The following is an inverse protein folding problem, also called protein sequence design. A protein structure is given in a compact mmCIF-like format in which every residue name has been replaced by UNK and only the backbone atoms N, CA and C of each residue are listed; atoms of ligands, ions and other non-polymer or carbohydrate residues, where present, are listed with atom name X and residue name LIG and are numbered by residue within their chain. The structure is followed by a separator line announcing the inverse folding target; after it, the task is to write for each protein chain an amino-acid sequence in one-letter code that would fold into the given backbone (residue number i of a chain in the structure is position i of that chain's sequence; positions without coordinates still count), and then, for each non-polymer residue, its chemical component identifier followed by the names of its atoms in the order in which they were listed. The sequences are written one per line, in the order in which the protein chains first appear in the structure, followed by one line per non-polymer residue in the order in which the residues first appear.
data_IF_352328277131
#
_entry.id   IF_352328277131
#
_cell.length_a   1.000
_cell.length_b   1.000
_cell.length_c   1.000
_cell.angle_alpha   90.00
_cell.angle_beta   90.00
_cell.angle_gamma   90.00
#
_symmetry.space_group_name_H-M   'P 1'
#
loop_
_entity.id
_entity.type
_entity.pdbx_description
1 polymer ?
#
# COMPACT_ATOMS: atom_id res chain seq x y z
N UNK A 1 20.82 36.40 -1.98
CA UNK A 1 19.85 35.76 -2.46
C UNK A 1 19.93 34.76 -2.43
N UNK A 2 18.89 33.54 -2.12
CA UNK A 2 19.03 32.15 -2.44
C UNK A 2 17.95 32.04 -3.87
N UNK A 3 18.54 31.62 -4.50
CA UNK A 3 17.59 31.38 -5.78
C UNK A 3 16.66 29.94 -5.65
N UNK A 4 15.87 30.10 -5.11
CA UNK A 4 14.72 29.09 -5.28
C UNK A 4 14.86 28.24 -6.55
N UNK A 5 15.48 27.63 -6.61
CA UNK A 5 15.73 25.99 -7.36
C UNK A 5 14.07 25.62 -7.77
N UNK A 6 13.29 26.54 -8.38
CA UNK A 6 12.05 25.64 -9.01
C UNK A 6 12.32 24.82 -9.55
N UNK A 7 13.12 23.40 -9.80
CA UNK A 7 12.72 22.12 -10.50
C UNK A 7 11.67 21.45 -9.90
N UNK A 8 10.51 22.12 -10.49
CA UNK A 8 9.17 21.33 -10.95
C UNK A 8 9.19 20.27 -11.94
N UNK A 9 9.84 18.95 -11.23
CA UNK A 9 9.86 17.86 -11.87
C UNK A 9 8.99 17.94 -12.88
N UNK A 10 9.62 17.22 -14.34
CA UNK A 10 8.75 17.01 -15.82
C UNK A 10 8.65 15.66 -15.47
N UNK A 11 8.16 15.45 -14.31
CA UNK A 11 6.74 13.85 -14.45
C UNK A 11 5.79 13.83 -15.17
N UNK A 12 6.11 12.67 -15.51
CA UNK A 12 4.90 12.16 -16.68
C UNK A 12 3.80 11.86 -15.87
N UNK A 13 2.31 11.52 -16.87
CA UNK A 13 1.06 11.45 -15.56
C UNK A 13 1.14 10.26 -15.07
N UNK A 14 1.64 8.94 -16.03
CA UNK A 14 2.04 8.03 -15.11
C UNK A 14 2.68 8.02 -13.59
N UNK A 15 3.97 9.15 -13.82
CA UNK A 15 4.23 8.75 -13.14
C UNK A 15 3.93 9.87 -11.60
N UNK A 16 3.08 10.76 -11.68
CA UNK A 16 2.01 10.95 -10.84
C UNK A 16 1.33 10.44 -10.19
N UNK A 17 0.69 9.65 -10.87
CA UNK A 17 -0.41 8.80 -10.74
C UNK A 17 0.21 7.46 -9.49
N UNK A 18 1.42 6.94 -9.94
CA UNK A 18 1.90 6.06 -9.38
C UNK A 18 2.46 6.55 -8.03
N UNK A 19 2.73 7.60 -7.42
CA UNK A 19 3.55 8.51 -6.60
C UNK A 19 2.13 8.70 -6.21
N UNK A 20 1.26 9.28 -6.39
CA UNK A 20 0.17 9.50 -5.67
C UNK A 20 -0.53 8.35 -4.95
N UNK A 21 -0.71 7.11 -5.69
CA UNK A 21 -1.12 5.81 -5.04
C UNK A 21 0.07 5.25 -3.80
N UNK A 22 1.07 5.36 -4.58
CA UNK A 22 1.73 5.06 -3.21
C UNK A 22 1.59 5.76 -1.99
N UNK A 23 1.83 7.05 -1.83
CA UNK A 23 1.58 7.91 -0.72
C UNK A 23 0.48 7.72 -0.02
N UNK A 24 -0.63 7.58 -0.94
CA UNK A 24 -1.83 6.76 -0.11
C UNK A 24 -1.51 5.56 0.57
N UNK A 25 -1.59 4.89 -0.36
CA UNK A 25 -1.22 3.76 0.72
C UNK A 25 -0.24 3.73 1.94
N UNK A 26 1.03 4.22 1.60
CA UNK A 26 1.52 4.49 2.75
C UNK A 26 1.47 5.43 4.13
N UNK A 27 0.01 6.18 3.42
CA UNK A 27 -0.28 7.37 4.33
C UNK A 27 -1.56 6.30 5.31
N UNK A 28 -2.03 5.66 4.23
CA UNK A 28 -2.74 4.73 5.10
C UNK A 28 -2.41 3.67 5.94
N UNK A 29 -1.51 3.31 5.43
CA UNK A 29 -0.55 1.79 6.31
C UNK A 29 -0.06 2.12 7.53
N UNK A 30 0.59 3.65 7.63
CA UNK A 30 1.31 4.29 8.37
C UNK A 30 0.50 4.30 10.06
N UNK A 31 -1.02 4.38 9.91
CA UNK A 31 -2.27 4.63 10.78
C UNK A 31 -2.38 3.17 12.01
N UNK A 32 -2.27 3.41 12.67
CA UNK A 32 -2.77 2.58 13.46
C UNK A 32 -4.03 1.48 13.21
N UNK A 33 -3.90 0.59 13.39
CA UNK A 33 -4.68 -0.73 13.04
C UNK A 33 -6.57 -0.22 12.85
N UNK A 34 -6.90 0.47 14.11
CA UNK A 34 -8.20 0.73 14.50
C UNK A 34 -8.70 1.79 13.25
N UNK A 35 -7.82 2.94 13.14
CA UNK A 35 -7.68 4.08 12.22
C UNK A 35 -7.87 3.76 10.97
N UNK A 36 -7.15 2.15 10.41
CA UNK A 36 -6.96 1.99 9.47
C UNK A 36 -8.52 1.12 8.84
N UNK A 37 -9.37 0.60 10.68
CA UNK A 37 -10.26 -0.39 9.73
C UNK A 37 -11.57 0.58 10.20
N UNK A 38 -11.37 1.94 10.47
CA UNK A 38 -12.49 2.90 10.71
C UNK A 38 -12.68 3.77 9.37
N UNK A 39 -11.21 3.63 8.61
CA UNK A 39 -11.26 4.00 7.35
C UNK A 39 -11.53 3.32 5.93
N UNK A 40 -11.83 1.85 6.39
CA UNK A 40 -12.25 0.96 4.67
C UNK A 40 -13.90 0.93 4.78
N UNK A 41 -14.46 0.25 3.74
CA UNK A 41 -15.89 -0.13 3.95
C UNK A 41 -15.76 -1.11 4.86
N UNK A 42 -17.05 -0.85 4.86
CA UNK A 42 -17.86 -2.25 6.20
C UNK A 42 -18.56 -3.22 5.52
N UNK A 43 -18.82 -2.95 4.24
CA UNK A 43 -19.70 -3.54 2.98
C UNK A 43 -18.75 -3.90 1.76
N UNK A 44 -17.60 -4.91 2.11
CA UNK A 44 -16.50 -4.57 0.91
C UNK A 44 -17.09 -5.65 -0.34
N UNK A 45 -16.93 -5.42 -1.36
CA UNK A 45 -17.54 -7.00 -2.53
C UNK A 45 -16.61 -7.45 -3.19
N UNK A 46 -16.47 -8.85 -2.53
CA UNK A 46 -15.42 -9.82 -3.39
C UNK A 46 -14.43 -9.05 -4.61
N UNK A 47 -13.28 -8.88 -5.04
CA UNK A 47 -12.85 -8.61 -5.90
C UNK A 47 -11.99 -9.24 -6.56
N UNK A 48 -11.47 -9.36 -7.65
CA UNK A 48 -10.48 -10.06 -8.38
C UNK A 48 -9.32 -9.41 -8.64
N UNK A 49 -7.90 -9.42 -8.02
CA UNK A 49 -6.53 -8.84 -7.80
C UNK A 49 -5.99 -9.44 -8.83
N UNK A 50 -4.83 -8.39 -9.53
CA UNK A 50 -4.08 -9.24 -10.13
C UNK A 50 -2.94 -8.62 -9.97
N UNK A 51 -1.02 -9.06 -9.51
CA UNK A 51 -0.11 -8.04 -9.67
C UNK A 51 0.86 -9.03 -10.32
N UNK A 52 1.69 -8.34 -10.31
CA UNK A 52 3.35 -9.52 -11.11
C UNK A 52 2.96 -10.44 -9.86
N UNK A 53 3.04 -10.58 -9.02
CA UNK A 53 3.41 -11.87 -8.00
C UNK A 53 1.76 -12.28 -7.63
N UNK A 54 0.76 -11.92 -7.14
CA UNK A 54 -0.76 -12.44 -6.85
C UNK A 54 -1.73 -12.18 -7.73
N UNK A 55 -2.06 -13.21 -7.84
CA UNK A 55 -3.03 -13.37 -8.62
C UNK A 55 -4.38 -13.79 -7.58
N UNK A 56 -5.18 -13.31 -7.05
CA UNK A 56 -5.92 -14.09 -6.53
C UNK A 56 -7.79 -12.91 -6.03
N UNK A 57 -8.70 -13.95 -5.85
CA UNK A 57 -9.82 -13.47 -5.06
C UNK A 57 -9.38 -12.57 -3.70
N UNK A 58 -10.37 -11.19 -3.46
CA UNK A 58 -9.40 -10.78 -2.38
C UNK A 58 -11.26 -10.39 -1.83
N UNK A 59 -11.52 -10.72 -0.81
CA UNK A 59 -12.78 -10.37 0.37
C UNK A 59 -12.79 -9.64 1.18
N UNK A 60 -11.21 -9.39 1.46
CA UNK A 60 -11.22 -8.31 2.22
C UNK A 60 -10.33 -7.04 2.14
N UNK A 61 -11.09 -6.03 2.38
CA UNK A 61 -10.60 -4.09 1.69
C UNK A 61 -9.23 -3.92 2.18
N UNK A 62 -8.52 -4.12 3.55
CA UNK A 62 -7.23 -4.09 3.82
C UNK A 62 -6.09 -5.01 3.24
N UNK A 63 -6.97 -6.36 2.85
CA UNK A 63 -6.21 -7.43 1.93
C UNK A 63 -6.31 -6.71 0.91
N UNK A 64 -7.03 -5.73 0.13
CA UNK A 64 -6.90 -5.33 -1.22
C UNK A 64 -6.18 -4.19 -1.31
N UNK A 65 -6.08 -3.24 -0.85
CA UNK A 65 -5.01 -2.47 -0.36
C UNK A 65 -3.57 -3.19 -0.34
N UNK A 66 -3.34 -3.81 0.47
CA UNK A 66 -1.77 -4.55 0.58
C UNK A 66 -1.70 -4.91 -0.42
N UNK A 67 -2.38 -5.84 -1.31
CA UNK A 67 -2.18 -6.00 -2.81
C UNK A 67 -1.59 -4.96 -3.70
N UNK A 68 -2.60 -3.68 -3.60
CA UNK A 68 -1.74 -2.95 -4.36
C UNK A 68 -1.07 -1.87 -3.63
N UNK A 69 -0.41 -2.09 -2.84
CA UNK A 69 0.56 -1.60 -2.24
C UNK A 69 1.99 -2.42 -2.89
N UNK A 70 1.73 -3.74 -2.93
CA UNK A 70 2.68 -4.48 -3.73
C UNK A 70 2.68 -4.47 -5.08
N UNK A 71 1.61 -4.16 -5.59
CA UNK A 71 1.68 -4.07 -6.81
C UNK A 71 2.37 -2.52 -7.47
N UNK A 72 2.14 -1.52 -6.53
CA UNK A 72 3.25 0.02 -6.98
C UNK A 72 4.39 -0.18 -6.79
N UNK A 73 4.87 -1.18 -5.94
CA UNK A 73 6.13 -1.71 -5.30
C UNK A 73 6.65 -2.25 -6.61
N UNK A 74 5.53 -3.31 -7.19
CA UNK A 74 6.86 -4.05 -8.42
C UNK A 74 6.61 -3.21 -9.56
N UNK A 75 5.93 -2.34 -9.45
CA UNK A 75 5.81 -1.28 -10.94
C UNK A 75 7.27 -0.76 -10.83
N UNK A 76 7.18 -0.28 -9.85
CA UNK A 76 8.60 1.00 -9.44
C UNK A 76 9.58 0.39 -9.54
N UNK A 77 9.74 -0.98 -9.24
CA UNK A 77 11.48 -1.67 -9.39
C UNK A 77 11.33 -1.62 -11.21
N UNK A 78 10.51 -2.29 -11.43
CA UNK A 78 10.14 -2.28 -13.02
C UNK A 78 10.67 -0.82 -14.00
N UNK A 79 9.79 0.03 -13.66
CA UNK A 79 9.87 1.53 -14.18
C UNK A 79 11.35 2.44 -13.57
N UNK A 80 11.66 2.76 -12.25
CA UNK A 80 12.29 3.21 -11.72
C UNK A 80 12.22 4.33 -11.90
N UNK A 81 11.30 5.16 -10.84
CA UNK A 81 10.20 6.15 -10.96
C UNK A 81 11.45 7.46 -10.05
N UNK A 82 12.48 7.56 -9.94
CA UNK A 82 13.55 8.12 -9.39
C UNK A 82 13.71 7.50 -8.10
N UNK A 83 12.85 7.03 -7.08
CA UNK A 83 12.48 6.38 -6.28
C UNK A 83 14.27 5.77 -5.78
N UNK A 84 14.65 5.91 -4.47
CA UNK A 84 16.05 5.13 -4.55
C UNK A 84 15.55 3.23 -4.61
N UNK A 85 16.23 2.73 -5.25
CA UNK A 85 15.76 1.25 -5.23
C UNK A 85 15.98 0.36 -3.87
N UNK A 86 17.13 0.84 -3.46
CA UNK A 86 17.57 -0.04 -1.95
C UNK A 86 15.67 0.26 -0.94
N UNK A 87 15.43 1.36 -0.65
CA UNK A 87 14.02 1.61 -0.45
C UNK A 87 12.84 0.44 -0.63
N UNK A 88 12.46 0.92 -2.26
CA UNK A 88 11.32 0.36 -2.55
C UNK A 88 11.98 -1.54 -2.62
N UNK A 89 13.26 -1.76 -2.41
CA UNK A 89 13.68 -3.21 -2.40
C UNK A 89 13.44 -3.39 -0.81
N UNK A 90 13.67 -3.01 0.54
CA UNK A 90 13.01 -3.21 1.51
C UNK A 90 11.38 -3.37 1.50
N UNK A 91 11.00 -2.22 1.30
CA UNK A 91 9.66 -2.43 1.21
C UNK A 91 9.15 -3.27 0.19
N UNK A 92 9.32 -4.07 -0.60
CA UNK A 92 9.00 -5.54 -1.38
C UNK A 92 9.12 -6.61 -0.27
N UNK A 93 10.36 -6.89 0.24
CA UNK A 93 10.97 -8.02 1.07
C UNK A 93 9.73 -7.79 2.18
N UNK A 94 9.53 -6.88 2.80
CA UNK A 94 8.47 -6.88 4.18
C UNK A 94 7.11 -7.41 3.44
N UNK A 95 7.14 -6.31 2.74
CA UNK A 95 5.34 -6.67 2.07
C UNK A 95 5.35 -8.02 1.78
N UNK A 96 6.14 -8.47 1.14
CA UNK A 96 6.08 -9.80 0.56
C UNK A 96 5.52 -10.89 2.22
N UNK A 97 6.48 -10.46 2.78
CA UNK A 97 6.14 -11.59 3.84
C UNK A 97 4.39 -11.44 4.49
N UNK A 98 4.03 -10.36 4.84
CA UNK A 98 2.92 -9.80 5.11
C UNK A 98 1.94 -10.49 4.03
N UNK A 99 1.67 -10.46 3.03
CA UNK A 99 0.87 -10.95 2.15
C UNK A 99 0.94 -12.75 2.36
N UNK A 100 2.23 -13.32 2.71
CA UNK A 100 2.15 -14.96 2.60
C UNK A 100 1.34 -15.06 3.95
N UNK A 101 2.00 -14.19 4.96
CA UNK A 101 1.27 -14.81 6.29
C UNK A 101 -0.87 -14.87 5.84
N UNK A 102 -0.99 -13.27 5.00
CA UNK A 102 -2.33 -13.21 4.93
C UNK A 102 -2.90 -14.34 4.35
N UNK A 103 -2.03 -15.06 3.41
CA UNK A 103 -2.74 -16.16 2.40
C UNK A 103 -2.70 -17.44 3.62
N UNK A 104 -2.12 -17.52 4.45
CA UNK A 104 -1.48 -18.93 5.12
C UNK A 104 -2.18 -18.69 6.47
N UNK A 105 -3.00 -17.46 6.77
CA UNK A 105 -3.92 -17.49 8.13
C UNK A 105 -4.59 -16.77 8.30
N UNK A 106 -5.24 -16.41 6.92
CA UNK A 106 -6.74 -15.65 7.06
C UNK A 106 -8.59 -15.90 7.52
N UNK A 107 -8.07 -17.16 8.08
CA UNK A 107 -8.89 -17.50 9.18
C UNK A 107 -9.46 -16.92 10.80
N UNK A 108 -8.17 -16.38 11.39
CA UNK A 108 -7.42 -16.42 12.66
C UNK A 108 -7.25 -15.00 13.13
N UNK A 109 -7.20 -13.90 12.07
CA UNK A 109 -6.99 -12.85 12.63
C UNK A 109 -8.55 -12.00 12.92
N UNK A 110 -8.58 -12.75 14.31
CA UNK A 110 -9.64 -12.31 15.14
C UNK A 110 -8.60 -11.22 16.02
N UNK A 111 -8.81 -9.96 16.55
CA UNK A 111 -8.24 -8.85 17.06
C UNK A 111 -9.34 -9.51 18.85
N UNK A 112 -8.00 -10.05 19.34
CA UNK A 112 -8.21 -10.94 20.69
C UNK A 112 -8.66 -9.50 21.35
N UNK A 113 -9.86 -8.86 22.19
CA UNK A 113 -10.16 -7.84 23.11
C UNK A 113 -9.31 -7.78 24.38
N UNK A 114 -7.95 -8.27 24.04
CA UNK A 114 -7.29 -8.56 25.59
C UNK A 114 -5.33 -7.56 25.18
N UNK A 115 -5.33 -6.81 25.35
CA UNK A 115 -3.88 -6.34 26.20
C UNK A 115 -2.62 -6.67 26.19
N UNK A 116 -2.28 -7.82 24.47
CA UNK A 116 -1.43 -7.95 24.06
C UNK A 116 -1.16 -8.02 22.45
N UNK A 117 -0.23 -7.71 22.05
CA UNK A 117 0.38 -7.67 20.75
C UNK A 117 0.62 -9.23 20.31
N UNK A 118 -0.02 -9.93 19.75
CA UNK A 118 0.35 -11.00 18.98
C UNK A 118 0.72 -10.98 17.89
N UNK A 119 1.09 -12.57 17.53
CA UNK A 119 2.50 -12.48 16.24
C UNK A 119 1.66 -11.33 14.73
N UNK A 120 -0.03 -11.63 14.40
CA UNK A 120 -0.89 -10.67 13.35
C UNK A 120 -0.56 -9.43 13.95
N UNK A 121 -0.70 -9.01 15.03
CA UNK A 121 -0.82 -7.75 15.42
C UNK A 121 0.94 -7.14 15.03
N UNK A 122 2.18 -7.65 15.80
CA UNK A 122 3.44 -8.04 15.16
C UNK A 122 3.39 -7.00 14.05
N UNK A 123 3.04 -7.84 12.95
CA UNK A 123 3.00 -7.74 11.50
C UNK A 123 2.66 -6.51 10.86
N UNK A 124 1.25 -6.20 11.45
CA UNK A 124 0.83 -4.66 11.31
C UNK A 124 1.40 -3.85 12.25
N UNK A 125 2.00 -3.69 13.45
CA UNK A 125 3.15 -2.40 13.71
C UNK A 125 4.10 -2.96 13.06
N UNK A 126 4.93 -3.93 12.70
CA UNK A 126 6.20 -3.48 11.32
C UNK A 126 5.51 -3.02 9.94
N UNK A 127 4.42 -3.05 9.42
CA UNK A 127 3.76 -2.81 8.44
C UNK A 127 3.99 -1.06 8.10
N UNK A 128 3.15 -0.88 9.65
CA UNK A 128 2.95 0.59 9.92
C UNK A 128 4.38 1.58 10.36
N UNK A 129 4.78 1.16 11.21
CA UNK A 129 6.42 1.53 11.14
C UNK A 129 7.78 1.50 9.59
N UNK A 130 7.41 0.76 8.92
CA UNK A 130 7.94 0.70 7.61
C UNK A 130 7.48 2.13 6.70
N UNK A 131 6.24 1.85 6.71
CA UNK A 131 5.62 2.97 5.83
C UNK A 131 5.26 4.55 6.51
N UNK A 132 5.66 4.42 7.75
CA UNK A 132 5.81 6.11 8.42
C UNK A 132 7.28 6.23 7.53
N UNK A 133 8.18 5.08 8.00
CA UNK A 133 9.86 5.23 7.71
C UNK A 133 10.32 5.63 6.24
N UNK A 134 9.36 4.69 4.94
CA UNK A 134 9.14 5.15 4.12
C UNK A 134 9.06 6.81 3.17
N UNK A 135 7.51 6.99 4.15
CA UNK A 135 6.95 8.23 3.85
C UNK A 135 7.89 9.34 4.59
N UNK A 136 8.81 9.29 5.63
CA UNK A 136 10.07 10.07 6.27
C UNK A 136 11.08 10.09 5.11
N UNK A 137 11.73 9.17 4.12
CA UNK A 137 12.34 8.87 3.30
C UNK A 137 12.45 10.12 2.30
N UNK A 138 11.67 10.37 2.04
CA UNK A 138 11.55 11.49 0.69
C UNK A 138 10.83 12.67 0.71
N UNK A 139 10.98 13.51 0.04
CA UNK A 139 10.58 14.75 0.27
C UNK A 139 9.86 15.13 -0.78
N UNK A 140 8.21 14.36 -0.02
CA UNK A 140 7.25 14.24 -0.85
C UNK A 140 6.55 15.90 -1.43
N UNK A 141 7.06 16.97 -0.42
CA UNK A 141 6.66 18.12 -1.56
C UNK A 141 7.25 18.91 -2.83
N UNK A 142 8.26 17.83 -3.50
CA UNK A 142 8.19 18.19 -4.59
C UNK A 142 7.43 17.50 -5.87
N UNK A 143 6.41 16.50 -5.33
CA UNK A 143 5.59 15.70 -6.11
C UNK A 143 4.30 16.39 -6.31
N UNK A 144 3.79 16.35 -7.45
CA UNK A 144 2.48 17.13 -7.08
C UNK A 144 1.54 15.44 -7.08
N UNK A 145 1.07 15.41 -5.68
CA UNK A 145 0.18 14.60 -4.45
C UNK A 145 -1.07 14.68 -4.95
N UNK A 146 -1.72 13.88 -6.06
CA UNK A 146 -3.57 13.83 -6.30
C UNK A 146 -3.98 12.99 -4.65
N UNK A 147 -5.13 13.60 -4.37
CA UNK A 147 -6.44 13.18 -3.33
C UNK A 147 -6.70 11.75 -3.92
N UNK A 148 -6.09 11.17 -3.55
CA UNK A 148 -7.31 9.76 -3.57
C UNK A 148 -7.72 9.10 -2.34
N UNK A 149 -8.76 8.42 -2.78
CA UNK A 149 -9.80 7.54 -2.06
C UNK A 149 -9.61 5.63 -2.31
N UNK A 150 -10.37 5.46 -1.45
CA UNK A 150 -10.46 3.71 -1.84
C UNK A 150 -11.05 3.19 -3.04
N UNK A 151 -12.29 3.86 -3.10
CA UNK A 151 -13.03 3.47 -4.28
C UNK A 151 -12.04 3.67 -5.34
N UNK A 152 -11.18 4.65 -5.22
CA UNK A 152 -10.57 4.60 -7.16
C UNK A 152 -9.52 3.53 -6.96
N UNK A 153 -8.99 2.98 -6.02
CA UNK A 153 -8.61 1.63 -6.02
C UNK A 153 -9.02 0.51 -6.82
N UNK A 154 -10.62 0.65 -6.07
CA UNK A 154 -11.38 -1.01 -6.97
C UNK A 154 -11.23 -0.36 -8.16
N UNK A 155 -11.78 1.34 -8.79
CA UNK A 155 -12.51 0.87 -10.02
C UNK A 155 -11.34 0.72 -10.87
N UNK A 156 -9.76 1.34 -10.68
CA UNK A 156 -8.73 1.08 -11.39
C UNK A 156 -7.84 0.07 -11.50
N UNK A 157 -8.09 -1.06 -10.39
CA UNK A 157 -7.08 -2.01 -10.05
C UNK A 157 -7.78 -2.98 -9.65
N UNK A 158 -8.96 -3.25 -9.57
CA UNK A 158 -9.46 -4.83 -9.62
C UNK A 158 -10.55 -5.25 -10.68
N UNK A 159 -10.46 -6.56 -10.46
CA UNK A 159 -12.13 -7.23 -11.83
C UNK A 159 -12.75 -7.25 -10.85
N UNK A 160 -14.04 -7.87 -11.79
CA UNK A 160 -14.85 -8.36 -11.32
C UNK A 160 -14.51 -9.88 -10.49
N UNK A 161 -15.41 -10.66 -9.65
CA UNK A 161 -15.10 -11.64 -9.04
C UNK A 161 -15.09 -12.99 -9.99
N UNK A 162 -13.76 -13.68 -9.93
CA UNK A 162 -13.77 -15.02 -10.30
C UNK A 162 -13.47 -16.15 -9.89
N UNK A 163 -14.36 -17.10 -10.21
CA UNK A 163 -14.83 -18.02 -9.42
C UNK A 163 -13.98 -19.46 -9.59
N UNK A 164 -12.49 -18.75 -10.10
CA UNK A 164 -11.36 -19.94 -10.62
C UNK A 164 -11.49 -20.61 -8.99
#
# INVERSE_FOLDING_TARGET
MVEANNYKSSQSTDDSRNISELFYLLNFFSQIPGEQWDAVPKDFAPVWVETFSIHCNVYNPIFFLTCMLMRIIEEMLYNSYGFKEETIRILEDEIHSLLAFWITEYNNIIFEEEGGITGPGQIWLVLARLCQIALSFEDWSRYEIQKLSFEYFVENHSYPYDPV
#
